data_IF_904893291323
#
_entry.id   IF_904893291323
#
_cell.length_a   1.000
_cell.length_b   1.000
_cell.length_c   1.000
_cell.angle_alpha   90.00
_cell.angle_beta   90.00
_cell.angle_gamma   90.00
#
_symmetry.space_group_name_H-M   'P 1'
#
loop_
_entity.id
_entity.type
_entity.pdbx_description
1 polymer ?
#
# COMPACT_ATOMS: atom_id res chain seq x y z
N UNK A 1 -10.83 -2.82 23.94
CA UNK A 1 -10.77 -4.27 23.57
C UNK A 1 -10.04 -3.74 22.37
N UNK A 2 -8.96 -5.20 22.23
CA UNK A 2 -8.49 -5.23 20.56
C UNK A 2 -8.75 -5.15 19.79
N UNK A 3 -9.44 -4.91 18.36
CA UNK A 3 -9.95 -4.97 17.54
C UNK A 3 -8.97 -5.17 16.53
N UNK A 4 -9.01 -6.10 15.12
CA UNK A 4 -8.08 -6.48 14.27
C UNK A 4 -8.68 -5.68 13.05
N UNK A 5 -7.62 -4.54 12.01
CA UNK A 5 -8.00 -3.80 11.08
C UNK A 5 -7.43 -4.72 9.78
N UNK A 6 -8.51 -5.49 8.86
CA UNK A 6 -8.28 -6.12 8.31
C UNK A 6 -8.73 -5.57 7.17
N UNK A 7 -7.84 -5.54 5.92
CA UNK A 7 -7.91 -4.79 4.71
C UNK A 7 -7.47 -5.51 3.38
N UNK A 8 -7.87 -5.41 2.19
CA UNK A 8 -7.46 -6.24 1.18
C UNK A 8 -6.09 -5.94 0.91
N UNK A 9 -5.38 -7.29 0.77
CA UNK A 9 -4.05 -7.14 0.60
C UNK A 9 -3.55 -6.32 -0.97
N UNK A 10 -2.46 -5.53 -0.87
CA UNK A 10 -1.84 -5.19 -1.91
C UNK A 10 -0.90 -6.06 -2.61
N UNK A 11 -0.68 -5.95 -4.05
CA UNK A 11 -0.07 -6.65 -4.76
C UNK A 11 0.77 -5.60 -6.23
N UNK A 12 1.81 -6.23 -6.40
CA UNK A 12 1.91 -5.63 -8.40
C UNK A 12 1.03 -5.42 -8.82
N UNK A 13 1.10 -3.76 -9.39
CA UNK A 13 0.26 -3.67 -10.31
C UNK A 13 -1.24 -3.03 -9.48
N UNK A 14 -1.34 -3.37 -8.38
CA UNK A 14 -2.62 -2.61 -7.67
C UNK A 14 -2.23 -0.92 -7.74
N UNK A 15 -3.61 -0.04 -7.84
CA UNK A 15 -3.04 1.54 -7.78
C UNK A 15 -3.02 2.22 -7.04
N UNK A 16 -1.87 3.24 -6.93
CA UNK A 16 -2.08 4.35 -5.58
C UNK A 16 -2.61 5.48 -6.70
N UNK A 17 -3.59 5.60 -5.50
CA UNK A 17 -4.52 7.71 -5.56
C UNK A 17 -3.78 8.19 -6.00
N UNK A 18 -4.38 8.82 -7.20
CA UNK A 18 -4.27 10.31 -7.29
C UNK A 18 -3.97 11.44 -6.10
N UNK A 19 -2.99 12.64 -6.12
CA UNK A 19 -3.19 13.49 -5.29
C UNK A 19 -2.99 14.92 -6.36
N UNK A 20 -3.44 15.56 -5.12
CA UNK A 20 -3.23 17.25 -6.10
C UNK A 20 -3.79 17.40 -7.40
N UNK A 21 -2.81 17.51 -8.45
CA UNK A 21 -2.74 17.39 -9.48
C UNK A 21 -2.14 16.20 -9.95
N UNK A 22 -1.84 15.07 -9.28
CA UNK A 22 -0.99 14.51 -9.98
C UNK A 22 -1.77 12.94 -10.30
N UNK A 23 -1.68 12.44 -10.96
CA UNK A 23 -2.60 11.28 -11.51
C UNK A 23 -2.30 9.82 -10.54
N UNK A 24 -3.23 9.41 -10.37
CA UNK A 24 -2.75 7.68 -10.63
C UNK A 24 -1.73 6.79 -10.73
N UNK A 25 -0.95 6.12 -10.02
CA UNK A 25 0.20 5.26 -10.99
C UNK A 25 0.10 4.10 -9.78
N UNK A 26 0.91 2.85 -10.93
CA UNK A 26 0.72 1.29 -10.18
C UNK A 26 1.71 0.98 -9.70
N UNK A 27 1.42 0.09 -8.56
CA UNK A 27 2.82 -0.14 -7.98
C UNK A 27 3.98 -1.35 -8.58
N UNK A 28 4.88 -0.70 -8.92
CA UNK A 28 5.62 -1.46 -10.09
C UNK A 28 6.81 -2.22 -9.15
N UNK A 29 7.18 -2.75 -7.70
CA UNK A 29 7.43 -3.46 -7.11
C UNK A 29 7.24 -4.26 -6.00
N UNK A 30 7.47 -5.05 -5.74
CA UNK A 30 6.85 -6.18 -4.66
C UNK A 30 8.00 -7.69 -4.29
N UNK A 31 7.46 -8.50 -3.74
CA UNK A 31 7.97 -9.69 -3.16
C UNK A 31 8.32 -10.46 -4.47
N UNK A 32 9.86 -11.15 -4.63
CA UNK A 32 10.82 -11.79 -5.26
C UNK A 32 9.54 -13.57 -5.38
N UNK A 33 9.05 -13.77 -3.96
CA UNK A 33 8.92 -15.15 -3.94
C UNK A 33 7.42 -15.27 -3.06
N UNK A 34 6.89 -14.03 -2.41
CA UNK A 34 5.74 -13.92 -1.60
C UNK A 34 4.31 -14.03 -2.82
N UNK A 35 3.43 -14.43 -3.56
CA UNK A 35 2.54 -14.36 -4.35
C UNK A 35 1.25 -14.56 -3.56
N UNK A 36 0.17 -13.18 -4.12
CA UNK A 36 -1.11 -13.22 -3.69
C UNK A 36 -1.83 -13.31 -4.53
N UNK A 37 -2.56 -14.09 -5.28
CA UNK A 37 -3.49 -14.01 -6.12
C UNK A 37 -3.01 -14.05 -7.83
N UNK A 38 -1.70 -14.73 -7.85
CA UNK A 38 -0.88 -14.79 -9.01
C UNK A 38 -0.10 -13.68 -9.07
N UNK A 39 0.53 -12.14 -7.67
CA UNK A 39 0.22 -11.64 -8.09
C UNK A 39 1.57 -11.54 -6.98
N UNK A 40 3.29 -10.75 -7.42
CA UNK A 40 3.93 -10.43 -6.35
C UNK A 40 2.98 -9.34 -5.01
N UNK A 41 3.55 -9.43 -3.81
CA UNK A 41 2.59 -8.84 -2.76
C UNK A 41 3.07 -7.90 -2.58
N UNK A 42 2.95 -6.47 -2.40
CA UNK A 42 3.19 -5.11 -1.97
C UNK A 42 3.42 -4.91 -0.75
N UNK A 43 4.78 -4.06 -0.15
CA UNK A 43 5.33 -4.12 1.15
C UNK A 43 6.00 -2.63 1.25
N UNK A 44 5.54 -2.31 2.45
CA UNK A 44 6.24 -0.75 2.94
C UNK A 44 7.43 -0.36 2.84
N UNK A 45 7.29 0.36 1.09
CA UNK A 45 8.65 0.58 0.92
C UNK A 45 8.75 0.44 -0.50
N UNK A 46 7.75 -0.40 -1.06
CA UNK A 46 7.87 -0.71 -2.88
C UNK A 46 7.71 0.51 -3.41
N UNK A 47 8.22 0.43 -4.23
CA UNK A 47 7.94 1.42 -5.50
C UNK A 47 6.82 1.79 -6.48
N UNK A 48 6.28 2.93 -6.39
CA UNK A 48 4.82 3.16 -7.01
C UNK A 48 5.79 3.67 -8.67
N UNK A 49 5.07 3.44 -9.49
CA UNK A 49 5.48 4.36 -10.55
C UNK A 49 5.54 5.85 -10.75
N UNK A 50 6.49 6.67 -10.90
CA UNK A 50 7.23 8.01 -10.72
C UNK A 50 5.71 8.60 -11.59
N UNK A 51 4.90 9.60 -10.62
CA UNK A 51 4.29 10.72 -11.64
C UNK A 51 4.60 12.08 -11.99
N UNK A 52 4.11 12.90 -12.99
CA UNK A 52 4.11 14.14 -12.82
C UNK A 52 3.03 14.86 -13.35
N UNK A 53 2.44 16.22 -13.33
CA UNK A 53 1.03 17.04 -14.02
C UNK A 53 2.04 17.95 -15.24
N UNK A 54 0.88 18.11 -15.62
CA UNK A 54 1.06 19.08 -16.79
C UNK A 54 1.99 21.27 -15.94
N UNK A 55 2.11 20.57 -15.19
CA UNK A 55 2.17 22.03 -14.17
C UNK A 55 3.25 21.77 -13.56
N UNK A 56 3.91 20.54 -13.00
CA UNK A 56 4.35 20.40 -12.01
C UNK A 56 5.50 19.03 -12.25
N UNK A 57 6.85 19.01 -11.89
CA UNK A 57 8.14 17.80 -12.22
C UNK A 57 7.40 16.78 -11.82
N UNK A 58 7.68 15.12 -12.64
CA UNK A 58 7.77 13.95 -12.44
C UNK A 58 8.69 13.73 -10.85
N UNK A 59 8.17 13.11 -9.74
CA UNK A 59 8.40 12.71 -8.75
C UNK A 59 8.68 11.46 -8.35
N UNK A 60 8.89 10.81 -7.02
CA UNK A 60 8.82 9.14 -6.91
C UNK A 60 8.32 9.03 -6.05
N UNK A 61 7.39 7.67 -6.36
CA UNK A 61 6.42 7.26 -4.98
C UNK A 61 6.65 5.81 -4.29
N UNK A 62 6.16 5.58 -3.22
CA UNK A 62 6.42 4.80 -2.07
C UNK A 62 5.83 4.52 -1.14
N UNK A 63 5.39 3.23 -1.17
CA UNK A 63 4.64 2.44 -0.31
C UNK A 63 5.05 3.22 1.08
N UNK A 64 3.78 3.74 2.07
CA UNK A 64 4.62 4.77 3.03
C UNK A 64 4.08 3.73 4.54
N UNK A 65 3.25 2.96 4.62
CA UNK A 65 2.55 2.24 5.70
C UNK A 65 2.05 0.71 5.10
N UNK A 66 1.91 0.32 6.29
CA UNK A 66 1.96 -1.59 6.06
C UNK A 66 0.94 -2.39 7.22
N UNK A 67 0.50 -3.23 7.42
CA UNK A 67 0.02 -4.07 8.27
C UNK A 67 1.11 -4.25 9.35
N UNK A 68 0.96 -3.80 10.74
CA UNK A 68 1.96 -4.28 11.84
C UNK A 68 1.65 -5.29 12.04
N UNK A 69 3.27 -6.21 12.00
CA UNK A 69 2.91 -7.91 12.78
C UNK A 69 2.70 -8.62 11.60
N UNK A 70 2.38 -8.33 10.34
CA UNK A 70 2.61 -9.13 9.29
C UNK A 70 3.38 -8.54 8.23
N UNK A 71 5.05 -9.64 8.29
CA UNK A 71 5.93 -9.42 7.27
C UNK A 71 5.94 -10.07 6.28
N UNK A 72 6.36 -9.79 5.24
CA UNK A 72 7.29 -10.28 4.17
C UNK A 72 8.50 -9.90 3.24
N UNK A 73 9.01 -10.71 3.86
CA UNK A 73 10.16 -10.52 3.60
C UNK A 73 10.74 -9.48 4.30
N UNK A 74 10.97 -9.64 5.77
CA UNK A 74 10.81 -8.51 6.89
C UNK A 74 10.22 -7.39 6.99
N UNK A 75 9.49 -7.06 5.94
CA UNK A 75 9.08 -5.71 5.65
C UNK A 75 7.01 -6.13 5.91
N UNK A 76 6.55 -4.76 6.45
CA UNK A 76 4.91 -5.07 6.57
C UNK A 76 4.35 -5.18 5.22
N UNK A 77 3.61 -6.19 4.88
CA UNK A 77 2.62 -6.10 3.91
C UNK A 77 2.03 -4.80 3.85
N UNK A 78 1.60 -4.09 2.82
CA UNK A 78 1.30 -3.09 2.26
C UNK A 78 -0.86 -3.75 1.96
N UNK A 79 -1.45 -2.65 2.33
CA UNK A 79 -3.06 -3.09 1.96
C UNK A 79 -3.54 -1.99 1.35
N UNK A 80 -4.72 -1.65 1.14
CA UNK A 80 -6.13 -0.98 0.42
C UNK A 80 -5.96 0.29 1.78
N UNK A 81 -5.40 1.12 1.71
CA UNK A 81 -5.80 2.39 2.22
C UNK A 81 -4.33 2.87 2.98
N UNK A 82 -3.52 1.78 3.12
CA UNK A 82 -2.18 2.27 3.75
C UNK A 82 -1.39 3.52 2.61
N UNK A 83 -0.97 4.29 3.50
CA UNK A 83 -0.15 5.53 2.91
C UNK A 83 0.88 5.18 1.30
N UNK A 84 0.94 6.15 0.33
CA UNK A 84 1.40 6.86 -0.15
C UNK A 84 2.73 7.81 0.74
N UNK A 85 3.82 7.55 0.25
CA UNK A 85 4.84 8.88 0.71
C UNK A 85 4.44 10.35 0.28
N UNK A 86 4.34 10.57 -0.82
CA UNK A 86 4.00 11.85 -1.75
C UNK A 86 2.66 12.05 -1.44
N UNK A 87 1.82 10.85 -1.08
CA UNK A 87 0.55 11.61 -0.67
C UNK A 87 -0.68 10.41 -1.79
N UNK A 88 -1.62 10.63 -1.01
CA UNK A 88 -2.92 9.50 -2.06
C UNK A 88 -2.60 7.89 -1.01
N UNK A 89 -3.07 7.58 -1.90
CA UNK A 89 -3.14 6.14 -0.77
C UNK A 89 -3.01 4.86 -1.84
N UNK A 90 -2.59 3.53 -1.26
CA UNK A 90 -3.20 2.19 -1.92
C UNK A 90 -4.78 2.07 -2.15
N UNK A 91 -4.91 2.31 -3.66
CA UNK A 91 -6.15 1.96 -4.16
C UNK A 91 -6.71 0.41 -4.17
N UNK A 92 -5.74 0.41 -4.72
CA UNK A 92 -6.13 -1.57 -5.23
C UNK A 92 -5.97 -2.73 -3.73
N UNK A 93 -6.39 -3.58 -4.52
CA UNK A 93 -6.15 -5.32 -3.35
C UNK A 93 -6.58 -6.33 -3.92
N UNK A 94 -6.17 -7.14 -2.88
CA UNK A 94 -7.10 -8.76 -3.67
C UNK A 94 -8.61 -8.42 -3.34
N UNK A 95 -9.22 -9.42 -3.50
CA UNK A 95 -10.55 -9.23 -4.11
C UNK A 95 -11.39 -10.36 -2.52
N UNK A 96 -9.77 -11.40 -2.48
CA UNK A 96 -10.69 -12.27 -1.38
C UNK A 96 -9.41 -12.82 -0.18
N UNK A 97 -8.16 -12.15 -0.29
CA UNK A 97 -7.30 -11.80 0.51
C UNK A 97 -6.99 -10.88 1.58
N UNK A 98 -7.30 -10.75 2.96
CA UNK A 98 -7.19 -9.62 3.66
C UNK A 98 -6.33 -9.62 4.97
N UNK A 99 -5.50 -8.64 5.10
CA UNK A 99 -4.26 -8.59 6.33
C UNK A 99 -4.83 -7.91 7.05
N UNK A 100 -4.64 -8.60 8.64
CA UNK A 100 -5.18 -7.72 9.42
C UNK A 100 -3.76 -6.94 10.29
N UNK A 101 -4.05 -6.36 10.94
CA UNK A 101 -3.00 -5.56 11.63
C UNK A 101 -4.11 -4.87 12.87
N UNK A 102 -3.00 -5.48 14.09
CA UNK A 102 -3.81 -4.92 15.23
C UNK A 102 -3.93 -3.53 15.59
N UNK A 103 -4.87 -2.86 15.43
CA UNK A 103 -5.25 -1.60 16.43
C UNK A 103 -5.33 -1.01 17.41
N UNK A 104 -4.29 -0.77 18.42
CA UNK A 104 -4.72 -0.66 20.19
C UNK A 104 -6.21 0.91 19.43
N UNK A 105 -6.77 0.80 20.49
CA UNK A 105 -7.98 1.83 20.58
C UNK A 105 -7.00 2.80 21.40
N UNK A 106 -7.32 3.84 20.44
CA UNK A 106 -7.15 5.44 21.95
C UNK A 106 -7.83 5.52 22.87
N UNK A 107 -7.90 4.93 23.80
CA UNK A 107 -8.75 5.49 24.78
C UNK A 107 -9.74 6.66 25.14
N UNK A 108 -10.66 6.71 24.92
CA UNK A 108 -11.05 8.36 25.48
C UNK A 108 -11.18 10.11 24.29
N UNK A 109 -11.71 9.26 22.92
CA UNK A 109 -12.49 10.32 22.40
C UNK A 109 -14.47 9.74 22.99
#
# INVERSE_FOLDING_TARGET
MAYIDTRPAARLGDIGSAHGCYPETPIIEGSADVICNGRPVARLGDALLDHGCSRCNSHPRMIAAGAAGVLVNGRPWARQGDAVDCGGVVQGGSGDVLIGARRSEVPGK
#
